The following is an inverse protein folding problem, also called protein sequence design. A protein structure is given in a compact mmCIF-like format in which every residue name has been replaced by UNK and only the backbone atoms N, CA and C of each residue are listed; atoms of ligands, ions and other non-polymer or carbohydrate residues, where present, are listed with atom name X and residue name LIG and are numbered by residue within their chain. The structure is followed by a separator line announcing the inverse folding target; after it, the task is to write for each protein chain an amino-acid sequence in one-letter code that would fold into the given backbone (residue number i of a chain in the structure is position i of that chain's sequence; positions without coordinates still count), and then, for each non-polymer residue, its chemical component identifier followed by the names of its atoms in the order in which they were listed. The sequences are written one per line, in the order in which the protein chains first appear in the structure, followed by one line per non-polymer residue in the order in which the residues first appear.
data_IF_032466266969
#
_entry.id   IF_032466266969
#
_cell.length_a   1.000
_cell.length_b   1.000
_cell.length_c   1.000
_cell.angle_alpha   90.00
_cell.angle_beta   90.00
_cell.angle_gamma   90.00
#
_symmetry.space_group_name_H-M   'P 1'
#
loop_
_entity.id
_entity.type
_entity.pdbx_description
1 polymer ?
#
# COMPACT_ATOMS: atom_id res chain seq x y z
N UNK A 1 8.38 5.25 9.32
CA UNK A 1 9.55 4.74 9.29
C UNK A 1 10.77 5.68 8.94
N UNK A 2 10.60 6.42 7.97
CA UNK A 2 11.42 7.87 7.57
C UNK A 2 11.44 8.81 8.27
N UNK A 3 10.12 9.58 8.37
CA UNK A 3 9.37 10.40 9.23
C UNK A 3 9.51 10.13 11.30
N UNK A 4 9.38 9.15 11.12
CA UNK A 4 10.24 8.92 12.65
C UNK A 4 11.54 9.07 13.21
N UNK A 5 12.31 8.47 11.75
CA UNK A 5 13.66 8.89 11.96
C UNK A 5 14.24 10.16 11.81
N UNK A 6 13.22 10.86 10.88
CA UNK A 6 13.48 12.32 10.81
C UNK A 6 13.02 13.14 11.75
N UNK A 7 11.73 13.05 12.58
CA UNK A 7 11.76 13.25 13.75
C UNK A 7 12.52 13.83 14.94
N UNK A 8 13.16 12.02 15.15
CA UNK A 8 14.03 11.90 15.89
C UNK A 8 15.17 12.48 15.89
N UNK A 9 16.00 12.45 14.64
CA UNK A 9 17.19 13.63 14.62
C UNK A 9 16.64 15.16 15.05
N UNK A 10 15.37 15.40 14.77
CA UNK A 10 15.27 16.97 15.26
C UNK A 10 15.16 17.16 16.63
N UNK A 11 14.81 15.86 17.22
CA UNK A 11 14.63 15.96 19.09
C UNK A 11 16.00 15.98 19.82
N UNK A 12 17.08 16.17 18.98
CA UNK A 12 18.76 15.91 20.09
C UNK A 12 18.37 15.54 21.29
N UNK A 13 17.82 14.47 21.66
CA UNK A 13 17.39 14.38 22.94
C UNK A 13 18.68 13.38 23.24
N UNK A 14 19.45 13.36 24.53
CA UNK A 14 20.39 12.86 25.09
C UNK A 14 20.13 11.66 25.26
N UNK A 15 21.03 10.44 24.55
CA UNK A 15 21.08 9.40 24.17
C UNK A 15 20.30 8.62 22.89
N UNK A 16 19.97 9.61 22.37
CA UNK A 16 19.37 9.23 21.19
C UNK A 16 20.97 9.18 19.90
N UNK A 17 20.74 8.25 18.94
CA UNK A 17 21.66 8.40 17.80
C UNK A 17 21.28 8.99 16.52
N UNK A 18 21.99 9.40 16.22
CA UNK A 18 21.95 10.38 14.69
C UNK A 18 21.28 9.27 13.35
N UNK A 19 20.51 9.29 12.71
CA UNK A 19 20.57 8.72 11.71
C UNK A 19 20.43 8.86 10.18
N UNK A 20 21.20 9.26 9.69
CA UNK A 20 21.65 10.39 7.95
C UNK A 20 20.62 9.40 7.30
N UNK A 21 19.65 10.17 6.98
CA UNK A 21 18.22 9.08 6.36
C UNK A 21 18.71 10.35 4.78
N UNK A 22 19.41 9.40 3.62
CA UNK A 22 19.98 10.15 2.76
C UNK A 22 18.80 10.17 1.95
N UNK A 23 18.51 8.71 1.30
CA UNK A 23 16.98 8.76 0.60
C UNK A 23 16.02 7.55 0.65
N UNK A 24 14.76 7.99 0.24
CA UNK A 24 13.97 6.33 0.20
C UNK A 24 13.37 6.23 -0.82
N UNK A 25 13.33 4.92 -1.10
CA UNK A 25 12.70 4.46 -2.66
C UNK A 25 11.38 3.97 -1.85
N UNK A 26 10.48 4.43 -2.85
CA UNK A 26 9.02 3.61 -2.20
C UNK A 26 8.44 3.11 -3.64
N UNK A 27 8.05 2.06 -3.43
CA UNK A 27 7.51 1.24 -4.46
C UNK A 27 5.73 1.05 -4.03
N UNK A 28 4.91 1.07 -5.68
CA UNK A 28 3.63 1.12 -6.11
C UNK A 28 3.15 1.20 -4.33
N UNK A 29 3.30 2.66 -4.21
CA UNK A 29 2.69 2.56 -2.41
C UNK A 29 1.13 3.20 -2.58
N UNK A 30 0.47 2.28 -1.65
CA UNK A 30 -0.96 2.76 -1.34
C UNK A 30 -0.79 4.34 -0.09
N UNK A 31 -1.02 5.17 -0.95
CA UNK A 31 -0.39 6.46 0.14
C UNK A 31 -1.73 7.43 0.15
N UNK A 32 -2.52 7.30 -0.04
CA UNK A 32 -4.03 8.27 -0.37
C UNK A 32 -5.41 7.03 -1.06
N UNK A 33 -6.13 6.85 -0.20
CA UNK A 33 -7.12 6.41 -0.55
C UNK A 33 -8.50 6.73 -1.51
N UNK A 34 -8.45 7.49 -1.70
CA UNK A 34 -9.34 8.67 -2.57
C UNK A 34 -8.53 8.61 -3.87
N UNK A 35 -7.23 8.91 -3.96
CA UNK A 35 -6.66 8.50 -4.93
C UNK A 35 -6.06 7.47 -5.35
N UNK A 36 -5.68 6.21 -4.76
CA UNK A 36 -6.41 4.77 -4.81
C UNK A 36 -7.41 4.55 -5.56
N UNK A 37 -8.52 4.38 -4.68
CA UNK A 37 -10.17 3.54 -4.97
C UNK A 37 -10.74 4.41 -6.85
N UNK A 38 -10.30 5.61 -6.89
CA UNK A 38 -10.76 6.12 -8.20
C UNK A 38 -9.35 5.82 -9.22
N UNK A 39 -8.34 5.53 -8.96
CA UNK A 39 -7.73 5.39 -9.93
C UNK A 39 -7.18 4.15 -10.64
N UNK A 40 -7.64 3.02 -9.55
CA UNK A 40 -7.61 1.66 -9.49
C UNK A 40 -8.74 1.20 -10.60
N UNK A 41 -10.34 2.02 -10.36
CA UNK A 41 -10.87 1.33 -10.90
C UNK A 41 -10.50 1.93 -12.27
N UNK A 42 -10.33 3.22 -13.17
CA UNK A 42 -10.03 3.61 -13.56
C UNK A 42 -9.02 2.67 -14.44
N UNK A 43 -7.72 2.52 -13.94
CA UNK A 43 -6.81 1.58 -14.77
C UNK A 43 -7.17 0.09 -15.06
N UNK A 44 -7.89 -0.21 -14.12
CA UNK A 44 -8.54 -1.82 -14.21
C UNK A 44 -9.18 -1.83 -15.56
N UNK A 45 -10.27 -0.87 -15.85
CA UNK A 45 -11.60 -1.07 -16.42
C UNK A 45 -11.41 -0.09 -18.02
N UNK A 46 -9.73 0.57 -18.00
CA UNK A 46 -9.93 1.43 -19.08
C UNK A 46 -8.72 1.17 -19.94
N UNK A 47 -7.26 0.80 -18.92
CA UNK A 47 -6.17 0.98 -19.72
C UNK A 47 -5.90 -0.78 -19.42
N UNK A 48 -6.82 -1.57 -18.86
CA UNK A 48 -6.94 -3.07 -18.82
C UNK A 48 -7.79 -3.95 -19.20
N UNK A 49 -7.99 -4.88 -18.73
CA UNK A 49 -9.02 -6.22 -19.43
C UNK A 49 -8.89 -7.33 -18.30
N UNK A 50 -8.81 -6.60 -17.15
CA UNK A 50 -8.68 -6.96 -15.81
C UNK A 50 -10.80 -7.70 -15.33
N UNK A 51 -11.11 -6.50 -15.55
CA UNK A 51 -12.82 -6.29 -14.91
C UNK A 51 -13.41 -6.44 -16.20
N UNK A 52 -14.27 -6.99 -16.70
CA UNK A 52 -15.57 -6.91 -17.90
C UNK A 52 -16.08 -6.10 -17.86
N UNK A 53 -16.84 -5.72 -18.84
CA UNK A 53 -17.64 -3.86 -18.78
C UNK A 53 -18.98 -3.81 -17.57
N UNK A 54 -19.15 -5.36 -17.55
CA UNK A 54 -20.50 -5.33 -16.53
C UNK A 54 -20.18 -4.97 -15.40
N UNK A 55 -18.83 -5.45 -14.86
CA UNK A 55 -18.64 -5.53 -13.43
C UNK A 55 -17.76 -3.96 -13.49
N UNK A 56 -17.08 -3.70 -14.54
CA UNK A 56 -17.18 -2.11 -14.54
C UNK A 56 -18.03 -0.60 -14.23
N UNK A 57 -19.19 -1.51 -14.85
CA UNK A 57 -20.25 -0.19 -15.17
C UNK A 57 -20.64 0.10 -13.61
N UNK A 58 -20.87 -1.42 -12.93
CA UNK A 58 -21.71 -1.51 -11.24
C UNK A 58 -20.31 -0.86 -10.22
N UNK A 59 -19.45 -1.14 -10.35
CA UNK A 59 -18.16 -0.35 -9.91
C UNK A 59 -18.14 1.23 -9.60
N UNK A 60 -18.48 1.73 -11.04
CA UNK A 60 -18.37 3.19 -11.94
C UNK A 60 -19.62 3.78 -10.62
N UNK A 61 -20.68 2.80 -10.47
CA UNK A 61 -22.07 3.27 -9.71
C UNK A 61 -21.58 3.24 -8.20
N UNK A 62 -20.82 2.59 -7.89
CA UNK A 62 -20.32 2.40 -6.36
C UNK A 62 -18.91 3.18 -5.68
N UNK A 63 -18.21 4.32 -6.81
CA UNK A 63 -17.23 4.96 -6.63
C UNK A 63 -17.49 6.24 -5.96
N UNK A 64 -18.56 6.73 -6.42
CA UNK A 64 -18.81 8.01 -5.76
C UNK A 64 -19.20 7.87 -4.24
N UNK A 65 -19.46 6.82 -4.28
CA UNK A 65 -19.96 6.86 -2.77
C UNK A 65 -19.30 6.43 -1.97
N UNK A 66 -17.87 5.80 -2.62
CA UNK A 66 -16.73 5.57 -1.67
C UNK A 66 -15.98 6.54 -1.73
N UNK A 67 -15.85 7.62 -2.39
CA UNK A 67 -15.30 8.25 -2.09
C UNK A 67 -16.08 9.54 -1.42
N UNK A 68 -16.80 9.84 -1.37
CA UNK A 68 -17.55 10.55 -0.38
C UNK A 68 -17.57 10.07 0.95
N UNK A 69 -17.35 8.52 1.37
CA UNK A 69 -17.12 7.86 2.94
C UNK A 69 -15.76 8.42 2.82
N UNK A 70 -14.61 8.08 1.94
CA UNK A 70 -13.34 8.41 1.91
C UNK A 70 -12.97 9.43 2.58
N UNK A 71 -13.60 10.90 1.80
CA UNK A 71 -13.60 12.47 2.33
C UNK A 71 -13.97 12.19 4.00
N UNK A 72 -15.43 12.04 4.26
CA UNK A 72 -15.71 12.07 5.68
C UNK A 72 -15.27 11.29 6.56
N UNK A 73 -14.09 10.55 6.42
CA UNK A 73 -13.39 9.57 6.91
C UNK A 73 -12.59 10.72 7.33
N UNK A 74 -11.92 11.53 6.79
CA UNK A 74 -10.83 12.13 6.44
C UNK A 74 -11.69 13.39 7.42
N UNK A 75 -12.25 13.93 7.60
CA UNK A 75 -13.02 14.96 7.95
C UNK A 75 -13.17 14.84 9.52
N UNK A 76 -13.50 13.34 10.09
CA UNK A 76 -13.90 12.51 11.42
C UNK A 76 -13.27 11.40 11.58
N UNK A 77 -12.08 11.55 11.93
CA UNK A 77 -11.03 10.06 11.30
C UNK A 77 -11.26 9.59 12.69
N UNK A 78 -12.23 9.09 12.75
CA UNK A 78 -12.76 7.92 14.07
C UNK A 78 -12.61 6.50 13.42
N UNK A 79 -12.50 5.65 14.09
CA UNK A 79 -11.93 4.25 13.83
C UNK A 79 -13.16 3.93 12.92
N UNK A 80 -14.32 3.92 13.77
CA UNK A 80 -15.94 4.00 13.04
C UNK A 80 -15.92 4.29 11.60
N UNK A 81 -15.88 5.68 10.99
CA UNK A 81 -16.06 5.85 10.39
C UNK A 81 -14.97 5.68 8.66
N UNK A 82 -13.79 5.18 9.48
CA UNK A 82 -12.68 4.38 8.02
C UNK A 82 -13.10 3.23 7.89
N UNK A 83 -13.39 2.70 8.78
CA UNK A 83 -13.40 1.18 8.76
C UNK A 83 -14.76 1.10 7.71
N UNK A 84 -15.99 1.80 8.32
CA UNK A 84 -17.11 2.06 7.05
C UNK A 84 -17.07 2.46 6.20
N UNK A 85 -15.66 3.24 5.69
CA UNK A 85 -15.37 3.43 3.91
C UNK A 85 -14.49 2.41 3.97
N UNK A 86 -13.64 2.17 4.20
CA UNK A 86 -12.88 0.92 4.03
C UNK A 86 -13.74 -0.41 3.52
N UNK A 87 -14.47 -0.33 4.30
CA UNK A 87 -15.83 -1.85 3.47
C UNK A 87 -16.49 -1.37 2.58
N UNK A 88 -17.07 -0.15 2.41
CA UNK A 88 -17.38 0.30 1.27
C UNK A 88 -16.80 0.10 -0.16
N UNK A 89 -15.86 0.67 0.14
CA UNK A 89 -14.62 0.81 -1.08
C UNK A 89 -13.89 -0.60 -1.29
N UNK A 90 -13.92 -1.73 -0.40
CA UNK A 90 -13.94 -2.95 -0.92
C UNK A 90 -14.27 -3.09 -2.13
N UNK A 91 -15.57 -3.76 -2.29
CA UNK A 91 -16.27 -3.71 -3.20
C UNK A 91 -15.18 -3.46 -4.72
N UNK A 92 -14.33 -2.34 -4.62
CA UNK A 92 -13.44 -1.84 -5.90
C UNK A 92 -12.40 -2.61 -6.20
N UNK A 93 -11.62 -3.63 -5.03
CA UNK A 93 -10.76 -4.18 -5.18
C UNK A 93 -11.06 -6.13 -5.63
N UNK A 94 -12.49 -5.96 -4.42
CA UNK A 94 -13.09 -7.80 -4.87
C UNK A 94 -13.93 -8.04 -6.05
N UNK A 95 -13.76 -7.53 -7.11
CA UNK A 95 -14.26 -7.60 -8.85
C UNK A 95 -13.70 -9.07 -9.29
N UNK A 96 -14.24 -9.34 -10.11
CA UNK A 96 -13.94 -10.83 -10.53
C UNK A 96 -12.75 -10.59 -11.51
N UNK A 97 -11.18 -10.55 -11.39
CA UNK A 97 -10.25 -10.59 -12.23
C UNK A 97 -10.34 -11.62 -13.05
N UNK A 98 -10.75 -12.43 -13.25
CA UNK A 98 -11.10 -14.28 -14.23
C UNK A 98 -9.51 -14.32 -14.18
N UNK A 99 -9.10 -15.11 -13.14
CA UNK A 99 -8.01 -15.69 -12.43
C UNK A 99 -6.93 -15.11 -12.65
N UNK A 100 -6.73 -13.43 -13.26
CA UNK A 100 -5.62 -12.07 -13.71
C UNK A 100 -5.28 -12.19 -12.25
N UNK A 101 -3.69 -12.11 -12.15
CA UNK A 101 -3.09 -11.22 -10.48
C UNK A 101 -2.90 -9.84 -11.25
N UNK A 102 -3.92 -9.42 -9.83
CA UNK A 102 -3.87 -7.77 -10.10
C UNK A 102 -2.65 -6.98 -9.53
N UNK A 103 -1.56 -7.69 -9.30
CA UNK A 103 -0.36 -7.45 -8.72
C UNK A 103 0.63 -7.30 -10.09
N UNK A 104 0.16 -7.83 -11.19
CA UNK A 104 0.67 -8.02 -12.64
C UNK A 104 -0.20 -8.32 -13.33
N UNK A 105 -0.83 -7.71 -14.65
CA UNK A 105 -2.03 -8.22 -15.15
C UNK A 105 -1.84 -8.71 -16.09
N UNK A 106 -0.14 -8.93 -16.70
CA UNK A 106 0.15 -10.02 -17.35
C UNK A 106 -0.01 -11.32 -17.53
N UNK A 107 0.16 -11.75 -16.10
CA UNK A 107 -0.24 -13.14 -15.57
C UNK A 107 -1.60 -13.34 -15.16
N UNK A 108 -1.89 -15.32 -15.37
CA UNK A 108 -3.37 -15.68 -14.84
C UNK A 108 -3.09 -16.65 -13.95
N UNK A 109 -1.65 -16.38 -13.21
CA UNK A 109 -1.77 -17.66 -11.81
C UNK A 109 -0.89 -17.17 -10.44
N UNK A 110 -1.29 -17.39 -10.09
CA UNK A 110 -0.07 -17.37 -8.96
C UNK A 110 1.18 -16.95 -8.53
N UNK A 111 1.68 -16.75 -7.46
CA UNK A 111 2.53 -16.19 -7.44
C UNK A 111 3.68 -17.52 -6.59
N UNK A 112 4.07 -18.78 -7.28
CA UNK A 112 4.90 -19.96 -6.94
C UNK A 112 6.10 -19.49 -5.99
N UNK A 113 6.34 -18.23 -6.28
CA UNK A 113 7.72 -17.53 -5.65
C UNK A 113 7.50 -17.86 -3.93
N UNK A 114 5.74 -17.39 -2.79
CA UNK A 114 6.23 -17.66 -1.77
C UNK A 114 6.20 -18.66 -1.24
N UNK A 115 5.57 -19.87 -2.16
CA UNK A 115 5.94 -21.29 -1.66
C UNK A 115 6.79 -21.14 -1.09
N UNK A 116 7.87 -21.25 -2.67
CA UNK A 116 9.42 -21.65 -3.06
C UNK A 116 10.47 -20.99 -1.81
N UNK A 117 10.04 -19.89 -1.23
CA UNK A 117 10.18 -18.73 -0.04
C UNK A 117 10.31 -19.41 1.23
N UNK A 118 8.89 -19.91 1.52
CA UNK A 118 8.50 -20.82 2.80
C UNK A 118 9.31 -21.78 2.54
N UNK A 119 9.37 -22.80 1.67
CA UNK A 119 9.72 -24.11 2.01
C UNK A 119 11.60 -23.69 1.94
N UNK A 120 12.16 -23.10 1.40
CA UNK A 120 13.62 -22.44 1.61
C UNK A 120 13.87 -21.95 2.79
N UNK A 121 13.07 -21.16 3.24
CA UNK A 121 13.32 -20.09 4.54
C UNK A 121 12.86 -21.29 5.89
N UNK A 122 12.36 -22.45 5.98
CA UNK A 122 11.62 -23.48 6.64
C UNK A 122 12.78 -24.36 6.48
N UNK A 123 13.63 -24.89 5.60
CA UNK A 123 14.66 -26.02 5.92
C UNK A 123 15.35 -25.91 7.01
N UNK A 124 15.97 -26.53 7.44
CA UNK A 124 16.51 -26.70 8.86
C UNK A 124 17.92 -26.53 8.40
N UNK A 125 18.45 -26.78 7.53
CA UNK A 125 19.67 -26.29 7.64
C UNK A 125 19.49 -24.53 6.92
N UNK A 126 19.28 -23.93 6.56
CA UNK A 126 19.08 -22.54 6.32
C UNK A 126 18.50 -21.64 7.51
N UNK A 127 17.74 -22.28 8.21
CA UNK A 127 17.25 -22.13 9.67
C UNK A 127 18.45 -22.23 10.47
N UNK A 128 19.48 -23.19 10.91
CA UNK A 128 20.78 -23.18 11.83
C UNK A 128 21.70 -22.14 11.05
N UNK A 129 22.11 -21.97 9.75
CA UNK A 129 22.61 -21.13 9.19
C UNK A 129 22.56 -19.40 9.27
N UNK A 130 21.05 -19.76 9.62
CA UNK A 130 20.48 -17.81 9.66
C UNK A 130 20.41 -17.71 11.54
N UNK A 131 20.89 -18.64 12.48
CA UNK A 131 20.96 -18.82 13.91
C UNK A 131 19.12 -18.90 14.06
N UNK A 132 18.18 -19.05 13.06
CA UNK A 132 16.51 -19.39 13.82
C UNK A 132 16.71 -20.54 14.00
N UNK A 133 15.78 -20.01 15.30
CA UNK A 133 15.76 -21.94 16.14
C UNK A 133 14.66 -22.92 15.38
N UNK A 134 14.86 -24.04 15.53
CA UNK A 134 13.82 -24.61 14.85
C UNK A 134 12.88 -24.80 14.68
N UNK A 135 11.99 -24.16 15.95
CA UNK A 135 10.33 -24.17 16.38
C UNK A 135 9.87 -22.56 15.89
N UNK A 136 10.79 -22.21 15.28
CA UNK A 136 10.24 -21.31 14.81
C UNK A 136 9.79 -21.19 13.08
N UNK A 137 8.52 -20.98 12.66
CA UNK A 137 8.32 -21.06 11.27
C UNK A 137 7.98 -19.80 10.27
N UNK A 138 8.75 -19.86 8.99
CA UNK A 138 8.40 -18.84 8.43
C UNK A 138 7.22 -18.88 7.68
N UNK A 139 6.33 -17.54 7.69
CA UNK A 139 5.51 -17.63 6.59
C UNK A 139 5.97 -16.37 5.57
N UNK A 140 5.41 -16.16 5.00
CA UNK A 140 5.17 -14.71 3.77
C UNK A 140 5.03 -13.76 4.22
N UNK A 141 3.87 -14.03 4.66
CA UNK A 141 2.46 -13.08 4.96
C UNK A 141 2.17 -13.41 6.38
N UNK A 142 1.86 -12.79 7.27
CA UNK A 142 1.01 -12.59 8.69
C UNK A 142 -0.30 -12.55 8.34
N UNK A 143 -1.20 -13.19 8.66
CA UNK A 143 -2.21 -12.72 8.45
C UNK A 143 -3.33 -11.96 9.95
N UNK A 144 -2.82 -12.09 11.11
CA UNK A 144 -2.85 -11.70 12.03
C UNK A 144 -2.46 -9.95 12.02
N UNK A 145 -1.19 -10.09 11.40
CA UNK A 145 -0.73 -9.06 11.40
C UNK A 145 -1.46 -8.04 10.44
N UNK A 146 -1.90 -8.19 9.12
CA UNK A 146 -2.44 -7.91 8.71
C UNK A 146 -4.29 -7.42 8.72
N UNK A 147 -4.85 -8.32 9.55
CA UNK A 147 -5.96 -8.55 10.14
C UNK A 147 -6.24 -7.24 11.27
N UNK A 148 -5.27 -7.40 12.18
CA UNK A 148 -4.61 -6.36 13.18
C UNK A 148 -4.68 -4.45 12.57
N UNK A 149 -4.04 -4.76 11.39
CA UNK A 149 -3.78 -3.19 10.70
C UNK A 149 -5.29 -3.13 10.55
N UNK A 150 -6.38 -3.88 9.50
CA UNK A 150 -7.24 -3.54 9.05
C UNK A 150 -8.42 -2.98 10.46
N UNK A 151 -8.31 -4.12 11.17
CA UNK A 151 -8.98 -3.61 12.24
C UNK A 151 -9.10 -2.42 13.28
N UNK A 152 -7.47 -1.39 12.81
CA UNK A 152 -7.43 -0.31 13.28
C UNK A 152 -7.75 0.52 12.09
N UNK A 153 -8.13 0.39 10.91
CA UNK A 153 -8.11 1.27 9.98
C UNK A 153 -6.48 1.57 9.12
N UNK A 154 -5.50 1.44 9.95
CA UNK A 154 -4.48 1.90 9.87
C UNK A 154 -3.87 1.87 8.61
N UNK A 155 -4.41 1.52 7.26
CA UNK A 155 -3.94 1.44 5.88
C UNK A 155 -4.67 2.78 5.25
N UNK A 156 -6.10 3.39 5.88
CA UNK A 156 -6.87 4.23 5.88
C UNK A 156 -6.68 5.82 5.78
N UNK A 157 -5.34 5.98 5.59
CA UNK A 157 -4.89 7.27 5.66
C UNK A 157 -3.90 8.26 4.69
N UNK A 158 -3.98 9.37 4.87
CA UNK A 158 -3.21 10.19 4.05
C UNK A 158 -1.98 10.10 4.22
N UNK A 159 -1.77 9.11 4.07
CA UNK A 159 -0.18 8.81 4.31
C UNK A 159 1.16 9.33 3.43
N UNK A 160 0.68 10.39 2.34
CA UNK A 160 1.37 10.84 1.68
C UNK A 160 1.74 12.34 2.06
N UNK A 161 1.12 12.75 3.22
CA UNK A 161 1.27 14.10 3.98
C UNK A 161 2.51 13.81 4.55
N UNK A 162 3.03 12.35 5.09
CA UNK A 162 4.63 12.14 5.80
C UNK A 162 5.61 12.45 4.85
N UNK A 163 5.74 12.49 3.72
CA UNK A 163 6.63 12.55 2.41
C UNK A 163 6.67 14.49 2.48
N UNK A 164 5.83 14.97 2.66
CA UNK A 164 6.42 16.26 2.73
C UNK A 164 7.68 17.09 3.39
N UNK A 165 7.65 16.45 4.61
CA UNK A 165 8.69 17.07 5.26
C UNK A 165 10.21 16.01 5.17
N UNK A 166 10.20 14.95 4.66
CA UNK A 166 11.79 14.06 3.77
C UNK A 166 12.37 15.14 2.62
N UNK A 167 11.84 15.50 1.63
CA UNK A 167 12.66 16.51 0.62
C UNK A 167 13.06 17.77 1.31
N UNK A 168 12.20 18.09 2.17
CA UNK A 168 12.26 19.91 2.64
C UNK A 168 13.24 19.40 4.01
N UNK A 169 14.22 18.52 3.99
CA UNK A 169 15.22 18.37 4.83
C UNK A 169 16.03 17.43 4.58
N UNK A 170 16.29 17.51 2.84
CA UNK A 170 17.41 16.75 2.04
C UNK A 170 17.14 15.73 1.50
N UNK A 171 16.37 15.05 2.29
CA UNK A 171 16.25 13.27 2.00
C UNK A 171 16.01 13.00 0.75
N UNK A 172 15.87 12.38 -0.11
CA UNK A 172 15.89 12.09 -1.76
C UNK A 172 14.60 11.04 -1.51
N UNK A 173 13.58 11.19 -1.90
CA UNK A 173 12.13 10.77 -2.30
C UNK A 173 11.95 9.90 -3.72
N UNK A 174 12.64 8.68 -3.87
CA UNK A 174 12.31 8.35 -5.60
C UNK A 174 10.80 7.39 -5.45
N UNK A 175 9.97 7.28 -6.22
CA UNK A 175 8.73 6.48 -6.59
C UNK A 175 8.77 5.67 -7.72
N UNK A 176 9.31 4.61 -7.43
CA UNK A 176 9.13 3.36 -8.62
C UNK A 176 7.88 2.70 -8.89
N UNK A 177 7.35 2.88 -10.11
CA UNK A 177 5.89 2.03 -10.11
C UNK A 177 5.96 1.32 -11.33
N UNK A 178 5.68 0.10 -11.28
CA UNK A 178 5.14 -0.64 -11.66
C UNK A 178 4.16 -0.85 -12.90
N UNK A 179 4.60 0.02 -14.17
CA UNK A 179 3.29 0.07 -15.17
C UNK A 179 1.79 -0.74 -15.29
N UNK A 180 2.14 -2.22 -14.78
CA UNK A 180 1.41 -3.11 -14.77
C UNK A 180 0.69 -3.70 -13.91
N UNK A 181 0.72 -2.95 -12.19
CA UNK A 181 0.58 -3.50 -11.52
C UNK A 181 -0.94 -2.70 -11.60
N UNK A 182 -1.92 -3.65 -11.27
CA UNK A 182 -3.58 -2.79 -10.96
C UNK A 182 -3.73 -2.68 -9.46
N UNK A 183 -3.38 -3.45 -8.76
CA UNK A 183 -3.42 -3.89 -6.95
C UNK A 183 -3.10 -1.69 -6.89
N UNK A 184 -1.86 -1.69 -7.11
CA UNK A 184 -0.93 0.00 -6.66
C UNK A 184 -1.24 0.74 -7.90
N UNK A 185 -1.85 1.41 -9.05
CA UNK A 185 -1.54 1.51 -10.18
C UNK A 185 -1.31 3.25 -10.46
N UNK A 186 -0.35 3.02 -11.39
CA UNK A 186 0.59 4.23 -11.22
C UNK A 186 -0.52 5.59 -11.62
N UNK A 187 -1.54 5.58 -12.37
CA UNK A 187 -2.25 6.75 -12.18
C UNK A 187 -2.67 7.51 -10.97
N UNK A 188 -3.28 6.01 -9.69
CA UNK A 188 -3.04 6.44 -8.15
C UNK A 188 -1.80 7.19 -7.64
N UNK A 189 -0.81 6.58 -8.02
CA UNK A 189 0.15 7.12 -7.10
C UNK A 189 0.70 8.43 -7.91
N UNK A 190 0.35 8.70 -9.04
CA UNK A 190 0.46 10.06 -9.65
C UNK A 190 -0.34 11.48 -9.20
N UNK A 191 -1.21 10.58 -9.20
CA UNK A 191 -2.42 11.41 -8.48
C UNK A 191 -2.52 11.82 -7.24
N UNK A 192 -1.78 11.48 -6.21
CA UNK A 192 -1.56 11.48 -5.24
C UNK A 192 -0.40 12.16 -4.86
N UNK A 193 0.73 12.25 -5.41
CA UNK A 193 2.03 13.14 -5.94
C UNK A 193 1.66 14.65 -6.17
N UNK A 194 1.03 14.57 -6.78
CA UNK A 194 0.08 16.27 -7.29
C UNK A 194 -0.57 16.69 -6.00
N UNK A 195 -1.20 16.33 -4.77
CA UNK A 195 -1.29 16.40 -3.38
C UNK A 195 -0.47 17.10 -2.80
N UNK A 196 1.19 17.03 -3.21
CA UNK A 196 2.30 16.79 -2.18
C UNK A 196 2.45 18.56 -2.51
N UNK A 197 3.06 19.74 -1.58
CA UNK A 197 3.06 20.48 -1.18
C UNK A 197 4.75 20.65 -0.71
N UNK A 198 5.44 20.58 -2.31
CA UNK A 198 6.88 20.06 -2.19
C UNK A 198 7.33 21.50 -2.94
N UNK A 199 8.92 21.96 -2.86
CA UNK A 199 9.00 22.98 -3.76
C UNK A 199 9.76 22.60 -5.13
N UNK A 200 9.54 21.53 -5.28
CA UNK A 200 9.96 21.41 -6.78
C UNK A 200 8.64 20.75 -7.55
#
# INVERSE_FOLDING_TARGET
MATVKHEQNQRHAPGTIYINLEALLVSNPFSDPASHSKWQLYYICTETDVYNSTTCADLHAVLPSCLESIERSMLSPTLVNKRASMNLCEAIEEGDAHGRVIEDVRRVATHPEFAWTTTFSNNSTTKALLGVPDYVNYTSLSDDVHSDFEANANIWHRHYLLYEPLPQSGTRVLHWIGARDANCPWPGVLSFLKLLRTLF
#
